data_IF_843032253649
#
_entry.id   IF_843032253649
#
_cell.length_a   1.000
_cell.length_b   1.000
_cell.length_c   1.000
_cell.angle_alpha   90.00
_cell.angle_beta   90.00
_cell.angle_gamma   90.00
#
_symmetry.space_group_name_H-M   'P 1'
#
loop_
_entity.id
_entity.type
_entity.pdbx_description
1 polymer ?
#
# COMPACT_ATOMS: atom_id res chain seq x y z
N UNK A 1 14.43 47.74 64.74
CA UNK A 1 13.37 47.84 64.19
C UNK A 1 14.21 46.98 62.81
N UNK A 2 14.10 45.46 62.10
CA UNK A 2 14.36 44.87 60.84
C UNK A 2 13.33 44.78 60.19
N UNK A 3 13.20 45.21 59.02
CA UNK A 3 12.49 44.89 57.73
C UNK A 3 12.71 43.54 57.66
N UNK A 4 11.14 42.66 57.49
CA UNK A 4 10.74 41.75 57.13
C UNK A 4 10.87 41.73 55.25
N UNK A 5 11.83 40.63 54.60
CA UNK A 5 11.69 40.23 53.42
C UNK A 5 10.59 39.46 53.26
N UNK A 6 10.12 39.64 52.36
CA UNK A 6 8.79 38.76 51.99
C UNK A 6 9.45 38.53 50.48
N UNK A 7 9.52 36.71 50.83
CA UNK A 7 10.23 36.11 49.59
C UNK A 7 9.01 35.46 49.03
N UNK A 8 8.51 35.94 47.38
CA UNK A 8 7.59 35.68 47.08
C UNK A 8 7.79 34.15 46.25
N UNK A 9 7.42 32.90 46.19
CA UNK A 9 7.89 31.61 45.41
C UNK A 9 6.95 32.21 43.77
N UNK A 10 8.13 31.99 43.08
CA UNK A 10 7.48 32.13 41.29
C UNK A 10 7.00 30.75 41.47
N UNK A 11 6.07 30.49 41.17
CA UNK A 11 5.51 29.30 40.52
C UNK A 11 5.26 29.11 38.77
N UNK A 12 6.24 28.44 38.58
CA UNK A 12 6.34 27.94 37.08
C UNK A 12 5.53 26.84 36.77
N UNK A 13 4.71 27.52 35.86
CA UNK A 13 3.61 26.56 34.83
C UNK A 13 4.42 26.03 33.87
N UNK A 14 4.35 24.77 34.47
CA UNK A 14 4.70 23.70 33.12
C UNK A 14 3.66 23.62 31.83
N UNK A 15 3.28 24.37 31.44
CA UNK A 15 2.16 23.99 29.88
C UNK A 15 2.92 22.91 29.64
N UNK A 16 2.20 21.34 29.23
CA UNK A 16 2.54 20.50 28.54
C UNK A 16 2.24 20.54 27.35
N UNK A 17 3.00 20.62 26.30
CA UNK A 17 2.92 20.41 25.13
C UNK A 17 2.29 19.16 24.81
N UNK A 18 0.94 19.37 24.40
CA UNK A 18 0.17 17.80 23.50
C UNK A 18 0.93 18.48 21.87
N UNK A 19 2.00 17.20 21.81
CA UNK A 19 2.25 16.92 20.70
C UNK A 19 0.95 16.25 19.61
N UNK A 20 0.61 17.47 18.83
CA UNK A 20 -0.68 16.78 17.82
C UNK A 20 0.03 15.24 17.50
N UNK A 21 -0.43 14.16 17.60
CA UNK A 21 0.11 12.90 17.19
C UNK A 21 -1.36 12.64 16.38
N UNK A 22 -0.40 13.11 14.73
CA UNK A 22 -1.13 12.58 13.40
C UNK A 22 -1.94 11.26 14.04
N UNK A 23 -3.09 10.72 14.05
CA UNK A 23 -3.96 9.89 14.05
C UNK A 23 -3.75 8.96 12.23
N UNK A 24 -2.85 8.24 12.32
CA UNK A 24 -2.44 7.22 11.47
C UNK A 24 -3.91 6.65 11.38
N UNK A 25 -4.72 6.97 9.69
CA UNK A 25 -5.71 6.61 9.56
C UNK A 25 -5.25 4.83 9.57
N UNK A 26 -5.97 4.02 11.08
CA UNK A 26 -5.68 2.52 10.84
C UNK A 26 -6.78 1.88 9.41
N UNK A 27 -5.74 1.88 8.29
CA UNK A 27 -6.46 0.92 7.44
C UNK A 27 -7.08 -0.50 7.49
N UNK A 28 -7.78 -0.82 7.62
CA UNK A 28 -8.68 -2.51 8.17
C UNK A 28 -9.56 -2.82 7.16
N UNK A 29 -9.09 -3.52 6.07
CA UNK A 29 -10.16 -4.29 5.20
C UNK A 29 -11.44 -4.94 5.58
N UNK A 30 -12.40 -5.11 5.00
CA UNK A 30 -13.92 -5.69 5.87
C UNK A 30 -13.06 -7.54 5.50
N UNK A 31 -14.30 -8.32 6.23
CA UNK A 31 -14.03 -9.70 6.25
C UNK A 31 -13.89 -10.36 4.61
N UNK A 32 -13.00 -11.16 4.60
CA UNK A 32 -12.69 -11.86 2.66
C UNK A 32 -14.27 -12.14 2.11
N UNK A 33 -15.67 -12.39 3.15
CA UNK A 33 -16.38 -13.35 2.38
C UNK A 33 -17.23 -11.50 1.75
N UNK A 34 -17.59 -10.46 2.41
CA UNK A 34 -17.65 -8.81 2.00
C UNK A 34 -17.49 -8.71 0.38
N UNK A 35 -16.30 -9.00 -0.01
CA UNK A 35 -15.97 -8.76 -1.71
C UNK A 35 -16.60 -9.64 -2.49
N UNK A 36 -17.30 -8.96 -3.77
CA UNK A 36 -17.50 -9.51 -4.49
C UNK A 36 -16.58 -10.99 -5.23
N UNK A 37 -15.12 -9.88 -5.71
CA UNK A 37 -14.48 -10.63 -6.51
C UNK A 37 -13.55 -11.55 -5.55
N UNK A 38 -13.85 -12.48 -5.32
CA UNK A 38 -13.02 -13.65 -4.55
C UNK A 38 -13.44 -15.14 -5.39
N UNK A 39 -12.45 -15.78 -4.92
CA UNK A 39 -12.13 -17.01 -5.39
C UNK A 39 -11.77 -18.20 -4.33
N UNK A 40 -12.24 -19.28 -3.89
CA UNK A 40 -11.94 -20.51 -3.00
C UNK A 40 -11.44 -22.03 -3.53
N UNK A 41 -9.78 -21.79 -3.09
CA UNK A 41 -9.50 -23.10 -3.62
C UNK A 41 -8.60 -23.88 -2.56
N UNK A 42 -8.86 -25.22 -2.50
CA UNK A 42 -8.02 -25.75 -1.35
C UNK A 42 -8.44 -25.47 0.59
N UNK A 43 -9.65 -24.60 0.17
CA UNK A 43 -9.79 -24.53 1.48
C UNK A 43 -9.25 -22.97 1.73
N UNK A 44 -8.38 -22.69 1.19
CA UNK A 44 -7.92 -21.04 0.96
C UNK A 44 -8.97 -20.04 0.26
N UNK A 45 -9.21 -19.10 0.62
CA UNK A 45 -10.31 -17.59 -0.11
C UNK A 45 -8.96 -16.78 -0.54
N UNK A 46 -9.12 -16.14 -1.60
CA UNK A 46 -8.38 -15.10 -2.42
C UNK A 46 -9.93 -13.61 -2.39
N UNK A 47 -9.80 -12.79 -1.99
CA UNK A 47 -10.19 -11.61 -2.46
C UNK A 47 -9.43 -10.56 -3.18
N UNK A 48 -10.05 -9.88 -4.16
CA UNK A 48 -9.18 -8.53 -4.58
C UNK A 48 -10.70 -7.29 -4.93
N UNK A 49 -9.72 -6.36 -4.48
CA UNK A 49 -10.89 -4.95 -5.00
C UNK A 49 -9.32 -3.84 -5.32
N UNK A 50 -9.96 -3.52 -6.68
CA UNK A 50 -9.22 -2.32 -7.25
C UNK A 50 -9.25 -0.77 -6.96
N UNK A 51 -8.58 -0.18 -6.35
CA UNK A 51 -8.30 0.97 -5.83
C UNK A 51 -8.49 2.08 -6.55
N UNK A 52 -9.52 2.23 -7.87
CA UNK A 52 -9.08 3.61 -9.05
C UNK A 52 -10.02 4.65 -8.71
N UNK A 53 -10.80 4.54 -7.52
CA UNK A 53 -11.27 5.58 -6.99
C UNK A 53 -10.84 6.41 -6.02
N UNK A 54 -11.35 8.32 -6.17
CA UNK A 54 -10.53 9.26 -5.06
C UNK A 54 -10.81 8.57 -3.88
N UNK A 55 -12.44 8.15 -3.54
CA UNK A 55 -12.96 7.95 -2.23
C UNK A 55 -11.91 6.53 -2.28
N UNK A 56 -11.86 5.27 -2.60
CA UNK A 56 -11.25 3.92 -2.21
C UNK A 56 -10.03 4.60 -1.66
N UNK A 57 -9.14 5.29 -2.87
CA UNK A 57 -7.60 5.74 -2.56
C UNK A 57 -7.59 6.28 -1.00
N UNK A 58 -8.23 7.11 -0.90
CA UNK A 58 -8.59 8.19 0.56
C UNK A 58 -9.03 7.01 1.65
N UNK A 59 -9.42 6.45 1.34
CA UNK A 59 -9.63 5.25 2.19
C UNK A 59 -8.31 4.28 3.30
N UNK A 60 -7.33 4.34 1.82
CA UNK A 60 -6.63 3.44 2.20
C UNK A 60 -5.24 4.11 2.40
N UNK A 61 -4.84 5.33 1.86
CA UNK A 61 -4.17 5.85 1.08
C UNK A 61 -4.05 7.39 1.89
N UNK A 62 -4.93 8.04 2.63
CA UNK A 62 -5.53 8.81 2.89
C UNK A 62 -5.75 10.11 2.03
N UNK A 63 -4.33 11.22 2.16
CA UNK A 63 -4.25 12.16 0.93
C UNK A 63 -4.00 11.75 -0.59
N UNK A 64 -3.46 10.57 -0.55
CA UNK A 64 -2.50 10.03 -1.96
C UNK A 64 -3.28 9.39 -2.69
N UNK A 65 -3.58 9.43 -4.02
CA UNK A 65 -4.24 9.19 -5.03
C UNK A 65 -3.33 8.50 -6.04
N UNK A 66 -2.72 6.95 -6.12
CA UNK A 66 -1.86 6.66 -6.62
C UNK A 66 -1.89 6.18 -8.22
N UNK A 67 -3.34 6.08 -8.25
CA UNK A 67 -4.44 5.95 -9.85
C UNK A 67 -4.08 6.89 -10.19
N UNK A 68 -4.02 8.11 -10.29
CA UNK A 68 -3.77 9.47 -10.83
C UNK A 68 -2.46 9.39 -11.38
N UNK A 69 -1.33 8.76 -10.88
CA UNK A 69 -0.44 9.10 -10.98
C UNK A 69 -0.03 7.03 -12.30
N UNK A 70 -0.95 7.06 -12.56
CA UNK A 70 -0.87 5.78 -13.49
C UNK A 70 -0.54 4.06 -12.18
N UNK A 71 -0.38 4.25 -11.55
CA UNK A 71 -0.14 3.25 -10.31
C UNK A 71 -2.06 2.49 -9.76
N UNK A 72 -2.27 1.31 -10.36
CA UNK A 72 -3.92 1.21 -9.64
C UNK A 72 -3.10 -0.03 -8.50
N UNK A 73 -3.81 0.53 -7.52
CA UNK A 73 -3.49 -0.39 -6.30
C UNK A 73 -4.27 -1.55 -5.67
N UNK A 74 -4.07 -2.25 -6.21
CA UNK A 74 -5.22 -4.20 -5.62
C UNK A 74 -5.35 -4.40 -4.71
N UNK A 75 -6.06 -4.39 -3.64
CA UNK A 75 -6.34 -4.78 -2.32
C UNK A 75 -6.15 -6.37 -2.64
N UNK A 76 -5.67 -7.14 -1.74
CA UNK A 76 -5.61 -8.20 -1.68
C UNK A 76 -5.59 -9.01 -0.27
N UNK A 77 -6.33 -9.73 -0.07
CA UNK A 77 -6.95 -10.31 0.98
C UNK A 77 -6.61 -12.19 1.14
N UNK A 78 -5.63 -12.42 1.77
CA UNK A 78 -5.85 -14.24 1.57
C UNK A 78 -6.32 -14.61 3.25
N UNK A 79 -7.57 -15.58 3.19
CA UNK A 79 -7.97 -16.30 4.21
C UNK A 79 -7.14 -17.22 4.24
N UNK A 80 -7.12 -18.24 5.41
CA UNK A 80 -7.42 -19.56 5.14
C UNK A 80 -7.77 -20.46 6.00
N UNK A 81 -8.80 -21.60 5.59
CA UNK A 81 -9.22 -21.81 5.98
C UNK A 81 -8.65 -23.29 6.31
N UNK A 82 -7.79 -23.68 6.24
CA UNK A 82 -6.71 -24.85 6.38
C UNK A 82 -6.46 -25.07 7.70
N UNK A 83 -5.78 -26.19 7.80
CA UNK A 83 -5.40 -26.32 9.29
C UNK A 83 -3.80 -26.68 8.62
N UNK A 84 -3.36 -25.82 8.03
CA UNK A 84 -1.40 -26.25 7.74
C UNK A 84 -1.44 -24.27 7.34
N UNK A 85 -0.29 -24.26 8.08
CA UNK A 85 0.24 -22.66 7.52
C UNK A 85 0.42 -22.26 6.16
N UNK A 86 0.32 -21.81 5.70
CA UNK A 86 0.82 -21.37 4.11
C UNK A 86 2.42 -20.43 4.12
N UNK A 87 3.01 -20.48 3.21
CA UNK A 87 3.95 -20.23 2.67
C UNK A 87 3.58 -18.93 1.57
N UNK A 88 3.68 -17.64 1.82
CA UNK A 88 3.19 -17.03 0.69
C UNK A 88 4.93 -15.94 0.49
N UNK A 89 6.11 -16.35 0.98
CA UNK A 89 6.99 -15.76 0.43
C UNK A 89 7.60 -15.43 -1.05
N UNK A 90 6.90 -16.23 -2.08
CA UNK A 90 7.14 -16.54 -3.07
C UNK A 90 5.77 -16.14 -4.21
N UNK A 91 5.25 -15.64 -3.46
CA UNK A 91 3.36 -15.26 -3.59
C UNK A 91 3.73 -14.36 -5.46
N UNK A 92 3.28 -14.83 -6.53
CA UNK A 92 3.42 -14.25 -7.62
C UNK A 92 2.11 -13.89 -8.01
N UNK A 93 1.56 -12.55 -8.24
CA UNK A 93 0.67 -12.03 -8.42
C UNK A 93 0.84 -10.96 -10.09
N UNK A 94 -0.06 -11.01 -10.75
CA UNK A 94 -0.04 -10.68 -11.69
C UNK A 94 -1.82 -9.92 -12.50
N UNK A 95 -2.11 -8.52 -13.08
CA UNK A 95 -2.56 -8.15 -13.79
C UNK A 95 -2.94 -8.74 -14.88
N UNK A 96 -4.29 -9.50 -14.91
CA UNK A 96 -4.21 -9.67 -16.51
C UNK A 96 -5.63 -8.70 -17.01
N UNK A 97 -5.36 -8.18 -18.34
CA UNK A 97 -6.33 -6.93 -18.77
C UNK A 97 -7.39 -8.19 -19.49
N UNK A 98 -8.15 -7.57 -20.14
CA UNK A 98 -9.49 -7.92 -20.85
C UNK A 98 -9.12 -9.08 -22.28
N UNK A 99 -7.37 -8.53 -22.56
CA UNK A 99 -7.35 -9.08 -23.69
C UNK A 99 -6.02 -10.71 -23.32
N UNK A 100 -5.79 -10.39 -22.07
CA UNK A 100 -4.89 -11.58 -21.36
C UNK A 100 -3.23 -10.66 -21.33
N UNK A 101 -3.12 -9.93 -21.88
CA UNK A 101 -1.73 -9.42 -21.57
C UNK A 101 -1.56 -9.53 -19.91
N UNK A 102 -0.60 -9.96 -19.42
CA UNK A 102 -0.04 -10.17 -17.81
C UNK A 102 0.99 -8.79 -17.68
N UNK A 103 0.62 -8.45 -16.69
CA UNK A 103 1.28 -7.19 -16.05
C UNK A 103 2.01 -7.46 -14.48
N UNK A 104 3.49 -7.63 -14.07
CA UNK A 104 3.97 -7.71 -13.32
C UNK A 104 3.78 -6.51 -11.99
N UNK A 105 3.30 -7.52 -10.89
CA UNK A 105 3.30 -6.40 -9.65
C UNK A 105 4.65 -5.39 -9.55
N UNK A 106 4.46 -4.38 -9.31
CA UNK A 106 5.45 -3.25 -9.30
C UNK A 106 6.01 -3.38 -7.27
N UNK A 107 7.15 -3.72 -6.99
CA UNK A 107 7.57 -3.32 -5.87
C UNK A 107 6.87 -2.02 -4.96
N UNK A 108 6.70 -2.22 -3.99
CA UNK A 108 6.14 -0.77 -3.16
C UNK A 108 7.39 0.06 -3.32
N UNK A 109 8.28 -0.23 -2.98
CA UNK A 109 9.75 0.58 -2.70
C UNK A 109 9.94 1.03 -4.29
N UNK A 110 9.47 0.68 -5.14
CA UNK A 110 9.93 1.08 -6.59
C UNK A 110 8.77 1.94 -7.22
N UNK A 111 7.48 2.09 -6.58
CA UNK A 111 6.79 2.92 -7.01
C UNK A 111 6.81 4.19 -6.75
N UNK A 112 7.75 4.59 -6.13
CA UNK A 112 7.63 6.37 -5.74
C UNK A 112 8.97 6.76 -7.71
N UNK A 113 9.75 5.67 -8.09
CA UNK A 113 10.13 5.83 -9.35
C UNK A 113 9.68 5.82 -10.91
N UNK A 114 8.12 5.07 -10.36
CA UNK A 114 7.38 4.85 -11.71
C UNK A 114 6.93 5.75 -12.45
N UNK A 115 6.43 7.07 -11.56
CA UNK A 115 6.41 8.36 -12.09
C UNK A 115 7.91 9.09 -12.46
N UNK A 116 7.45 9.61 -14.47
CA UNK A 116 8.36 10.53 -14.86
C UNK A 116 8.72 11.69 -13.63
N UNK A 117 9.48 11.60 -13.00
CA UNK A 117 9.95 12.80 -12.63
C UNK A 117 10.06 13.77 -13.58
N UNK A 118 9.65 15.25 -13.48
CA UNK A 118 10.62 16.27 -14.27
C UNK A 118 11.74 16.20 -14.81
N UNK A 119 11.80 15.74 -16.46
CA UNK A 119 13.05 14.71 -17.20
C UNK A 119 14.47 15.82 -16.93
N UNK A 120 15.25 15.39 -15.56
CA UNK A 120 16.74 16.14 -15.82
C UNK A 120 17.00 17.05 -17.07
N UNK A 121 16.90 18.34 -16.60
CA UNK A 121 17.64 18.90 -17.82
C UNK A 121 18.80 18.50 -18.51
N UNK A 122 18.55 18.01 -19.77
CA UNK A 122 19.58 17.69 -20.36
C UNK A 122 20.75 19.01 -20.44
N UNK A 123 22.09 18.27 -20.23
CA UNK A 123 23.31 19.77 -20.50
C UNK A 123 23.50 19.94 -21.42
N UNK A 124 22.46 20.43 -21.84
CA UNK A 124 22.58 21.20 -22.91
C UNK A 124 21.81 22.06 -24.15
N UNK A 125 21.32 23.02 -22.98
CA UNK A 125 20.24 24.39 -22.84
C UNK A 125 21.26 25.49 -22.21
N UNK A 126 21.38 26.67 -23.37
CA UNK A 126 21.91 28.17 -22.97
C UNK A 126 21.24 28.58 -22.05
N UNK A 127 20.97 27.69 -20.70
CA UNK A 127 20.21 28.42 -19.62
C UNK A 127 21.11 28.57 -18.32
N UNK A 128 20.92 30.19 -18.06
CA UNK A 128 22.01 30.31 -16.60
C UNK A 128 21.70 29.40 -15.54
N UNK A 129 22.62 29.02 -14.55
CA UNK A 129 22.28 28.08 -13.96
C UNK A 129 21.46 28.50 -12.57
N UNK A 130 20.24 28.38 -12.37
CA UNK A 130 19.35 28.57 -11.26
C UNK A 130 20.18 28.12 -10.02
N UNK A 131 20.73 29.42 -9.05
CA UNK A 131 20.82 28.80 -7.95
C UNK A 131 20.27 27.75 -7.43
N UNK A 132 20.63 26.87 -6.45
CA UNK A 132 20.38 25.83 -5.91
C UNK A 132 18.99 25.92 -5.05
N UNK A 133 19.49 27.18 -4.41
CA UNK A 133 18.49 27.92 -3.39
C UNK A 133 16.98 27.56 -3.86
N UNK A 134 16.66 28.38 -5.30
CA UNK A 134 15.59 28.24 -5.71
C UNK A 134 15.07 26.94 -6.35
N UNK A 135 15.49 26.27 -6.07
CA UNK A 135 15.01 24.19 -6.82
C UNK A 135 14.24 24.15 -6.28
N UNK A 136 12.76 24.41 -6.32
CA UNK A 136 11.50 23.80 -5.70
C UNK A 136 11.96 22.31 -5.74
N UNK A 137 12.37 21.62 -4.31
CA UNK A 137 12.18 20.26 -4.40
C UNK A 137 10.80 19.80 -4.70
N UNK A 138 10.41 19.11 -6.07
CA UNK A 138 9.22 19.14 -6.40
C UNK A 138 9.04 17.54 -5.81
N UNK A 139 8.39 17.48 -4.52
CA UNK A 139 8.08 16.45 -3.66
C UNK A 139 7.32 15.54 -4.84
N UNK A 140 8.00 14.03 -5.11
CA UNK A 140 7.10 13.18 -5.70
C UNK A 140 6.22 12.53 -4.65
N UNK A 141 5.11 12.84 -5.52
CA UNK A 141 3.22 12.67 -4.99
C UNK A 141 3.52 10.94 -4.28
N UNK A 142 4.48 10.13 -4.88
CA UNK A 142 4.46 8.90 -4.75
C UNK A 142 5.53 8.46 -3.98
N UNK A 143 5.99 9.05 -3.04
CA UNK A 143 7.04 8.97 -2.25
C UNK A 143 6.84 9.09 -0.79
N UNK A 144 5.40 9.21 -0.62
CA UNK A 144 5.23 8.77 0.70
C UNK A 144 4.89 7.65 1.42
N UNK A 145 4.97 7.35 2.77
CA UNK A 145 5.38 6.34 3.57
C UNK A 145 4.25 5.20 3.55
N UNK A 146 2.85 5.61 2.69
CA UNK A 146 1.43 4.78 3.25
C UNK A 146 1.65 3.74 1.56
N UNK A 147 2.52 4.12 0.83
CA UNK A 147 2.79 3.23 -0.57
C UNK A 147 3.51 1.69 -0.01
N UNK A 148 4.30 2.33 0.90
CA UNK A 148 5.30 0.90 1.78
C UNK A 148 4.81 0.38 2.98
N UNK A 149 3.72 1.20 3.93
CA UNK A 149 3.10 0.65 5.02
C UNK A 149 1.88 -0.57 4.22
N UNK A 150 1.26 0.11 3.49
CA UNK A 150 -0.17 -0.65 3.00
C UNK A 150 0.11 -1.63 2.34
N UNK A 151 1.29 -1.82 1.34
CA UNK A 151 2.04 -2.94 0.49
C UNK A 151 1.69 -4.31 1.54
N UNK A 152 1.42 -5.56 0.94
CA UNK A 152 1.28 -6.88 1.19
C UNK A 152 2.69 -7.40 1.78
N UNK A 153 2.58 -7.86 2.75
CA UNK A 153 4.01 -8.13 3.94
C UNK A 153 3.62 -9.38 4.43
N UNK A 154 2.57 -10.45 4.75
CA UNK A 154 2.92 -11.62 5.55
C UNK A 154 3.37 -12.68 3.99
N UNK A 155 4.40 -13.21 4.73
CA UNK A 155 5.54 -14.31 4.68
C UNK A 155 4.53 -15.54 4.53
N UNK A 156 4.18 -15.50 5.96
CA UNK A 156 3.52 -16.88 6.43
C UNK A 156 2.37 -16.62 6.96
N UNK A 157 1.84 -17.80 6.67
CA UNK A 157 0.25 -17.54 7.12
C UNK A 157 -0.45 -18.65 7.93
N UNK A 158 -0.49 -18.66 9.39
CA UNK A 158 -1.30 -19.53 10.03
C UNK A 158 -2.58 -20.02 9.42
N UNK A 159 -3.03 -20.97 9.95
CA UNK A 159 -4.53 -21.82 10.36
C UNK A 159 -5.33 -20.91 10.87
N UNK A 160 -6.44 -20.85 9.77
CA UNK A 160 -7.84 -19.75 10.19
C UNK A 160 -7.22 -18.54 10.37
N UNK A 161 -6.53 -17.72 9.99
CA UNK A 161 -6.09 -16.77 9.89
C UNK A 161 -6.00 -15.61 8.80
N UNK A 162 -5.90 -14.83 8.49
CA UNK A 162 -6.03 -13.85 7.80
C UNK A 162 -4.71 -12.74 6.93
N UNK A 163 -4.26 -12.65 6.20
CA UNK A 163 -3.48 -11.42 5.56
C UNK A 163 -3.48 -10.96 4.82
N UNK A 164 -3.56 -9.17 4.61
CA UNK A 164 -4.09 -8.58 3.39
C UNK A 164 -3.12 -6.99 3.44
N UNK A 165 -3.08 -6.92 2.22
CA UNK A 165 -2.47 -5.31 1.91
C UNK A 165 -2.03 -5.14 -0.31
N UNK A 166 -1.87 -4.29 -0.26
CA UNK A 166 -2.14 -4.29 -1.70
C UNK A 166 -0.67 -4.23 -2.32
N UNK A 167 -1.23 -4.67 -3.45
CA UNK A 167 -0.09 -4.46 -4.72
C UNK A 167 -0.27 -3.96 -5.57
N UNK A 168 1.09 -3.21 -6.10
CA UNK A 168 0.89 -1.99 -7.50
C UNK A 168 0.88 -2.76 -8.30
N UNK A 169 0.15 -1.68 -9.88
CA UNK A 169 0.35 -2.19 -10.99
C UNK A 169 0.53 -1.00 -12.15
N UNK A 170 1.55 -0.66 -13.05
CA UNK A 170 0.94 -0.07 -14.01
C UNK A 170 0.20 -0.61 -14.81
N UNK A 171 -0.72 -0.11 -14.69
CA UNK A 171 -2.30 -0.42 -15.53
C UNK A 171 -3.55 0.31 -15.17
N UNK A 172 -4.44 0.31 -16.15
CA UNK A 172 -5.36 0.74 -16.38
C UNK A 172 -6.86 -0.23 -15.85
N UNK A 173 -7.56 0.05 -14.81
CA UNK A 173 -8.55 -0.94 -14.70
C UNK A 173 -9.88 -0.61 -15.55
N UNK A 174 -10.25 -1.90 -15.90
CA UNK A 174 -11.43 -2.14 -16.70
C UNK A 174 -12.07 -3.13 -16.58
N UNK A 175 -13.32 -3.20 -16.85
CA UNK A 175 -14.24 -4.22 -16.64
C UNK A 175 -13.81 -5.66 -17.49
N UNK A 176 -13.83 -6.78 -17.16
CA UNK A 176 -13.20 -7.71 -17.51
C UNK A 176 -11.65 -8.11 -17.40
N UNK A 177 -10.82 -7.38 -16.70
CA UNK A 177 -9.94 -7.52 -16.29
C UNK A 177 -9.80 -8.73 -15.07
N UNK A 178 -9.03 -9.12 -14.37
CA UNK A 178 -8.12 -9.85 -13.70
C UNK A 178 -7.40 -10.35 -12.56
N UNK A 179 -7.24 -10.63 -11.12
CA UNK A 179 -6.03 -10.64 -11.11
C UNK A 179 -5.95 -11.95 -10.94
N UNK A 180 -4.17 -12.84 -11.43
CA UNK A 180 -3.63 -14.07 -11.71
C UNK A 180 -2.47 -14.41 -10.03
N UNK A 181 -2.76 -15.57 -9.16
CA UNK A 181 -1.70 -15.49 -8.08
C UNK A 181 -1.86 -17.42 -8.35
N UNK A 182 -0.36 -17.22 -8.09
CA UNK A 182 -0.17 -18.27 -7.68
C UNK A 182 1.10 -18.94 -6.82
N UNK A 183 1.87 -19.55 -6.76
CA UNK A 183 2.77 -19.84 -5.80
C UNK A 183 2.72 -19.68 -4.37
N UNK A 184 1.54 -19.89 -3.72
CA UNK A 184 0.96 -20.29 -2.55
C UNK A 184 1.12 -21.82 -2.21
N UNK A 185 2.37 -22.38 -1.22
CA UNK A 185 2.56 -22.89 -0.56
C UNK A 185 1.72 -23.40 0.59
N UNK A 186 1.65 -24.91 0.49
CA UNK A 186 1.92 -25.26 2.53
C UNK A 186 3.17 -25.37 2.93
N UNK A 187 3.39 -24.81 3.88
CA UNK A 187 4.74 -24.68 4.70
C UNK A 187 5.52 -25.91 4.98
N UNK A 188 4.57 -26.58 5.58
CA UNK A 188 5.42 -28.01 5.92
C UNK A 188 5.98 -29.09 5.13
N UNK A 189 4.44 -29.29 3.81
CA UNK A 189 4.75 -30.36 2.66
C UNK A 189 5.52 -29.49 1.36
N UNK A 190 5.87 -27.75 1.26
CA UNK A 190 6.21 -27.72 -0.07
C UNK A 190 5.10 -27.43 -1.32
N UNK A 191 4.30 -28.09 -0.91
CA UNK A 191 3.10 -28.28 -2.24
C UNK A 191 2.49 -27.46 -2.28
N UNK A 192 2.89 -26.98 -3.92
CA UNK A 192 1.98 -25.75 -4.36
C UNK A 192 0.01 -25.95 -4.53
N UNK A 193 -0.14 -24.62 -4.02
CA UNK A 193 -1.96 -24.87 -4.10
C UNK A 193 -2.11 -24.78 -5.83
N UNK A 194 -3.42 -24.71 -6.36
CA UNK A 194 -3.68 -24.57 -7.49
C UNK A 194 -3.90 -22.65 -7.24
N UNK A 195 -3.34 -22.38 -8.45
CA UNK A 195 -3.66 -20.66 -8.50
C UNK A 195 -4.69 -20.51 -9.21
N UNK A 196 -4.85 -19.06 -8.73
CA UNK A 196 -6.09 -17.92 -8.71
C UNK A 196 -6.31 -16.80 -9.82
N UNK A 197 -7.45 -17.36 -10.39
CA UNK A 197 -7.70 -15.93 -11.45
C UNK A 197 -8.98 -15.55 -10.92
N UNK A 198 -9.26 -14.48 -11.01
CA UNK A 198 -9.82 -13.43 -9.85
C UNK A 198 -10.42 -12.62 -10.57
N UNK A 199 -11.54 -12.81 -11.69
CA UNK A 199 -12.14 -10.90 -12.38
C UNK A 199 -12.68 -10.44 -11.24
N UNK A 200 -12.83 -9.12 -11.51
CA UNK A 200 -13.00 -7.79 -10.92
C UNK A 200 -14.63 -8.18 -11.69
N UNK A 201 -15.34 -7.82 -10.39
CA UNK A 201 -16.93 -7.64 -10.24
C UNK A 201 -17.46 -6.36 -9.61
N UNK A 202 -18.02 -5.56 -10.26
CA UNK A 202 -18.63 -4.66 -9.65
C UNK A 202 -19.62 -5.10 -8.54
#
# INVERSE_FOLDING_TARGET
>A
MKPLRLLIPAVILFAPAFADKKEEVKFSPEPVQSYPSKQTNENVTIAVKAYDTEDLAHTAFGKLHPYQYGILPVLVIVQNDTNETLALDRINIKYSDFNGQQIDATPAADVPFTVEGPRRPSAGGDGNPIPPELRKKHKNPLGGPEIQTRAFAAKMLPPHDSAYGFFYFQAHYRPGDSIYINRIRRAGSGKELFYFDIPFKE
#
